data_IF_735870135186
#
_entry.id   IF_735870135186
#
_cell.length_a   1.000
_cell.length_b   1.000
_cell.length_c   1.000
_cell.angle_alpha   90.00
_cell.angle_beta   90.00
_cell.angle_gamma   90.00
#
_symmetry.space_group_name_H-M   'P 1'
#
loop_
_entity.id
_entity.type
_entity.pdbx_description
1 polymer ?
#
# COMPACT_ATOMS: atom_id res chain seq x y z
N UNK A 1 -15.09 15.49 -0.13
CA UNK A 1 -15.14 14.88 -1.25
C UNK A 1 -13.74 14.69 -1.66
N UNK A 2 -13.69 13.58 -0.97
CA UNK A 2 -12.01 12.73 -1.45
C UNK A 2 -12.23 12.29 -2.59
N UNK A 3 -11.77 13.05 -3.93
CA UNK A 3 -11.60 12.89 -5.16
C UNK A 3 -10.62 11.48 -5.42
N UNK A 4 -10.95 10.44 -5.36
CA UNK A 4 -9.44 8.92 -5.24
C UNK A 4 -9.51 8.91 -6.88
N UNK A 5 -8.23 9.16 -7.33
CA UNK A 5 -8.41 9.05 -8.78
C UNK A 5 -8.94 7.64 -9.49
N UNK A 6 -9.87 7.93 -10.41
CA UNK A 6 -10.75 6.65 -11.35
C UNK A 6 -9.97 5.60 -11.44
N UNK A 7 -8.53 5.94 -12.03
CA UNK A 7 -7.13 5.09 -12.06
C UNK A 7 -7.19 4.24 -11.25
N UNK A 8 -6.83 4.81 -9.67
CA UNK A 8 -6.64 4.59 -8.50
C UNK A 8 -7.69 3.28 -8.11
N UNK A 9 -8.88 3.81 -8.12
CA UNK A 9 -10.28 2.74 -7.71
C UNK A 9 -10.21 1.34 -8.66
N UNK A 10 -10.26 1.58 -10.07
CA UNK A 10 -10.30 0.12 -10.94
C UNK A 10 -8.75 -0.62 -10.39
N UNK A 11 -7.40 0.15 -10.17
CA UNK A 11 -6.14 -0.65 -9.76
C UNK A 11 -6.39 -1.76 -9.21
N UNK A 12 -6.65 -1.20 -7.83
CA UNK A 12 -7.60 -1.65 -6.57
C UNK A 12 -8.38 -2.98 -6.51
N UNK A 13 -9.43 -2.31 -7.63
CA UNK A 13 -10.78 -3.14 -7.59
C UNK A 13 -10.43 -4.87 -8.24
N UNK A 14 -9.39 -4.55 -9.23
CA UNK A 14 -8.68 -5.35 -10.01
C UNK A 14 -8.56 -6.47 -9.27
N UNK A 15 -7.61 -6.35 -7.98
CA UNK A 15 -7.31 -6.90 -6.84
C UNK A 15 -7.98 -7.39 -5.91
N UNK A 16 -9.38 -6.89 -6.37
CA UNK A 16 -10.62 -7.13 -5.07
C UNK A 16 -10.35 -6.25 -4.06
N UNK A 17 -9.63 -5.09 -4.00
CA UNK A 17 -9.65 -4.32 -2.85
C UNK A 17 -10.21 -3.07 -3.16
N UNK A 18 -11.54 -2.36 -1.79
CA UNK A 18 -11.93 -1.50 -1.80
C UNK A 18 -11.14 -0.25 -0.78
N UNK A 19 -11.78 0.72 -1.98
CA UNK A 19 -11.02 2.04 -0.48
C UNK A 19 -12.04 2.14 0.48
N UNK A 20 -11.79 2.97 1.32
CA UNK A 20 -12.29 3.76 2.22
C UNK A 20 -12.25 4.75 2.24
N UNK A 21 -11.02 5.41 2.36
CA UNK A 21 -10.28 6.61 2.56
C UNK A 21 -9.10 6.72 2.32
N UNK A 22 -8.79 8.37 1.77
CA UNK A 22 -7.38 8.17 1.99
C UNK A 22 -6.71 8.22 3.33
N UNK A 23 -5.28 7.92 2.73
CA UNK A 23 -4.66 7.37 3.91
C UNK A 23 -3.11 8.78 3.73
N UNK A 24 -3.07 8.88 3.14
CA UNK A 24 -1.60 9.70 2.57
C UNK A 24 -1.10 9.64 1.40
N UNK A 25 -0.20 10.56 0.72
CA UNK A 25 0.95 11.04 -0.37
C UNK A 25 2.04 11.13 0.02
N UNK A 26 3.21 10.97 -0.57
CA UNK A 26 4.39 10.86 -0.57
C UNK A 26 4.74 11.72 -2.15
N UNK A 27 5.46 12.46 -2.40
CA UNK A 27 5.85 12.81 -3.61
C UNK A 27 7.53 12.74 -3.35
N UNK A 28 8.05 12.09 -4.44
CA UNK A 28 9.75 11.72 -4.46
C UNK A 28 9.94 12.47 -5.43
N UNK A 29 10.72 13.64 -5.55
CA UNK A 29 10.96 14.32 -6.67
C UNK A 29 12.31 13.75 -7.54
N UNK A 30 12.39 14.07 -8.37
CA UNK A 30 13.24 13.31 -9.27
C UNK A 30 14.85 13.49 -9.02
N UNK A 31 15.72 12.17 -8.59
CA UNK A 31 16.85 12.32 -7.74
C UNK A 31 16.81 11.98 -6.52
N UNK A 32 15.57 11.74 -5.47
CA UNK A 32 15.65 11.81 -4.03
C UNK A 32 15.38 10.34 -4.06
N UNK A 33 14.37 9.64 -4.76
CA UNK A 33 14.42 8.55 -4.35
C UNK A 33 15.45 7.45 -3.44
N UNK A 34 17.07 7.79 -3.97
CA UNK A 34 18.02 6.97 -3.39
C UNK A 34 17.94 7.68 -1.64
N UNK A 35 17.90 8.77 -1.43
CA UNK A 35 18.05 9.52 -0.36
C UNK A 35 16.67 8.54 0.83
N UNK A 36 15.82 7.57 0.26
CA UNK A 36 15.15 6.84 1.22
C UNK A 36 15.32 5.03 1.14
N UNK A 37 16.60 4.71 1.50
CA UNK A 37 16.85 3.34 1.23
C UNK A 37 16.22 2.56 1.46
N UNK A 38 15.98 2.91 2.95
CA UNK A 38 15.26 1.42 3.72
C UNK A 38 14.26 1.29 2.95
N UNK A 39 13.25 2.39 2.45
CA UNK A 39 11.65 2.21 2.05
C UNK A 39 11.56 1.82 0.75
N UNK A 40 12.68 2.50 0.17
CA UNK A 40 13.13 2.05 -1.48
C UNK A 40 13.28 0.78 -1.65
N UNK A 41 14.00 0.04 -0.90
CA UNK A 41 14.51 -1.35 -0.55
C UNK A 41 13.55 -2.47 -0.02
N UNK A 42 12.33 -1.64 1.12
CA UNK A 42 11.16 -2.51 1.05
C UNK A 42 10.28 -2.76 -0.06
N UNK A 43 9.71 -1.49 -0.34
CA UNK A 43 9.26 -1.70 -1.76
C UNK A 43 9.67 -2.70 -2.70
N UNK A 44 11.00 -2.66 -2.86
CA UNK A 44 11.37 -3.56 -4.06
C UNK A 44 11.43 -4.99 -3.44
N UNK A 45 11.86 -5.33 -2.37
CA UNK A 45 12.11 -6.97 -1.48
C UNK A 45 10.63 -7.43 -0.68
N UNK A 46 10.02 -6.90 -0.48
CA UNK A 46 8.72 -6.62 0.05
C UNK A 46 7.60 -6.83 -0.53
N UNK A 47 7.41 -5.62 -1.50
CA UNK A 47 6.53 -4.92 -2.28
C UNK A 47 6.63 -5.28 -3.55
N UNK A 48 7.73 -6.14 -4.30
CA UNK A 48 8.09 -6.41 -5.55
C UNK A 48 8.17 -5.39 -6.60
N UNK A 49 8.14 -3.87 -6.24
CA UNK A 49 7.96 -2.71 -7.05
C UNK A 49 9.26 -2.46 -7.16
N UNK A 50 10.31 -2.96 -8.31
CA UNK A 50 11.89 -2.03 -9.01
C UNK A 50 11.48 -0.40 -9.30
N UNK A 51 11.74 0.36 -8.36
CA UNK A 51 11.67 1.25 -8.81
C UNK A 51 12.94 2.13 -9.55
N UNK A 52 13.95 1.14 -10.04
CA UNK A 52 15.49 1.29 -10.87
C UNK A 52 15.38 2.33 -11.92
N UNK A 53 14.42 2.23 -12.25
CA UNK A 53 14.08 2.79 -13.54
C UNK A 53 13.06 4.08 -13.70
N UNK A 54 12.97 4.38 -12.54
CA UNK A 54 12.26 6.05 -11.65
C UNK A 54 13.08 6.99 -10.91
N UNK A 55 14.24 6.26 -10.40
CA UNK A 55 15.64 7.53 -9.83
C UNK A 55 15.48 8.75 -10.50
N UNK A 56 15.73 8.52 -12.02
CA UNK A 56 15.27 10.29 -12.00
C UNK A 56 14.15 10.83 -12.48
N UNK A 57 12.95 10.05 -11.74
CA UNK A 57 11.79 11.00 -12.11
C UNK A 57 11.35 11.31 -11.07
N UNK A 58 10.25 11.88 -10.81
CA UNK A 58 9.22 11.88 -10.05
C UNK A 58 8.43 10.74 -9.44
N UNK A 59 8.22 10.19 -8.38
CA UNK A 59 7.49 9.25 -8.18
C UNK A 59 6.63 9.74 -6.95
N UNK A 60 4.94 9.87 -7.24
CA UNK A 60 4.39 10.05 -6.25
C UNK A 60 3.69 8.11 -5.34
N UNK A 61 3.60 8.19 -3.92
CA UNK A 61 3.38 6.98 -3.13
C UNK A 61 1.91 7.41 -2.65
N UNK A 62 0.54 6.26 -3.09
CA UNK A 62 -0.56 7.21 -2.54
C UNK A 62 -1.18 5.98 -1.51
N UNK A 63 -1.24 6.61 -0.19
CA UNK A 63 -2.02 5.21 0.84
C UNK A 63 -3.18 5.42 0.73
N UNK A 64 -4.26 4.26 0.54
CA UNK A 64 -5.33 4.27 1.22
C UNK A 64 -5.67 3.23 2.15
N UNK A 65 -7.13 3.70 2.57
CA UNK A 65 -7.33 2.81 4.02
C UNK A 65 -8.42 1.91 2.89
N UNK A 66 -8.40 0.62 2.78
CA UNK A 66 -9.00 -0.42 2.66
C UNK A 66 -9.67 -0.33 3.66
N UNK A 67 -11.38 -0.58 3.09
CA UNK A 67 -12.56 -1.41 3.74
C UNK A 67 -12.44 -3.00 4.38
N UNK A 68 -11.44 -3.79 3.75
CA UNK A 68 -11.09 -5.29 4.20
C UNK A 68 -10.86 -5.03 5.51
N UNK A 69 -10.61 -6.36 6.04
CA UNK A 69 -9.51 -7.06 7.13
C UNK A 69 -9.57 -7.93 7.11
N UNK A 70 -8.61 -8.86 7.80
CA UNK A 70 -8.73 -10.19 7.76
C UNK A 70 -9.06 -10.85 9.45
N UNK A 71 -8.94 -11.55 9.54
CA UNK A 71 -8.47 -12.13 11.04
C UNK A 71 -7.70 -11.96 12.05
N UNK A 72 -6.33 -11.66 11.28
CA UNK A 72 -4.86 -11.50 11.78
C UNK A 72 -4.43 -9.88 12.14
N UNK A 73 -5.32 -9.17 10.66
CA UNK A 73 -5.10 -7.64 10.94
C UNK A 73 -6.28 -6.82 10.34
N UNK A 74 -6.22 -5.58 11.50
CA UNK A 74 -7.59 -5.53 11.33
C UNK A 74 -7.20 -3.52 10.88
N UNK A 75 -6.17 -3.86 10.11
CA UNK A 75 -6.30 -2.15 8.91
C UNK A 75 -5.06 -2.52 7.69
N UNK A 76 -5.99 -2.58 6.82
CA UNK A 76 -5.15 -2.52 5.53
C UNK A 76 -4.79 -1.26 4.91
N UNK A 77 -3.67 -0.96 4.42
CA UNK A 77 -3.06 -0.10 3.78
C UNK A 77 -2.84 -0.35 2.57
N UNK A 78 -3.44 -0.30 1.10
CA UNK A 78 -3.23 -0.19 -0.52
C UNK A 78 -2.55 1.08 -0.32
N UNK A 79 -0.75 0.71 -0.91
CA UNK A 79 0.12 2.10 -1.76
C UNK A 79 0.09 1.23 -2.98
N UNK A 80 -0.24 2.55 -4.15
CA UNK A 80 -0.24 2.80 -5.71
C UNK A 80 1.26 3.89 -5.77
N UNK A 81 1.80 3.14 -6.42
CA UNK A 81 3.05 4.40 -6.70
C UNK A 81 3.21 4.62 -8.39
N UNK A 82 3.09 5.81 -8.70
CA UNK A 82 2.47 6.03 -10.31
C UNK A 82 4.22 7.45 -10.20
N UNK A 83 4.28 7.25 -11.54
CA UNK A 83 5.36 8.16 -12.08
C UNK A 83 4.82 8.65 -13.71
N UNK A 84 4.29 9.83 -13.39
CA UNK A 84 3.53 10.91 -14.20
C UNK A 84 2.06 10.64 -14.31
N UNK A 85 1.42 10.09 -15.13
CA UNK A 85 0.32 9.70 -14.85
C UNK A 85 -0.18 8.16 -15.46
N UNK A 86 1.20 7.31 -15.11
CA UNK A 86 1.11 5.99 -15.20
C UNK A 86 1.40 5.17 -13.60
N UNK A 87 0.76 4.31 -13.67
CA UNK A 87 0.61 3.61 -12.24
C UNK A 87 2.03 2.42 -12.42
N UNK A 88 2.65 2.65 -12.02
CA UNK A 88 4.14 1.63 -12.12
C UNK A 88 4.08 0.43 -11.15
N UNK A 89 3.62 0.63 -10.18
CA UNK A 89 2.94 -0.67 -9.05
C UNK A 89 2.44 -0.51 -8.02
N UNK A 90 2.39 -1.10 -6.93
CA UNK A 90 1.33 -0.90 -5.56
C UNK A 90 1.61 -2.30 -4.79
N UNK A 91 1.41 -1.92 -3.47
CA UNK A 91 1.53 -2.86 -2.48
C UNK A 91 0.97 -2.47 -1.14
N UNK A 92 0.67 -3.85 -0.55
CA UNK A 92 0.06 -3.72 0.81
C UNK A 92 0.51 -4.06 1.94
N UNK A 93 0.49 -3.00 3.08
CA UNK A 93 0.52 -3.09 4.35
C UNK A 93 -0.33 -3.52 5.42
N UNK A 94 -0.25 -4.74 5.86
CA UNK A 94 -1.31 -5.29 7.05
C UNK A 94 -0.66 -5.03 8.74
N UNK A 95 -1.58 -4.38 8.77
CA UNK A 95 -1.69 -3.99 9.96
C UNK A 95 -2.49 -4.04 11.08
N UNK A 96 -1.90 -4.64 12.48
CA UNK A 96 -2.84 -5.35 13.48
C UNK A 96 -2.62 -3.56 14.70
N UNK A 97 -3.78 -2.67 14.69
CA UNK A 97 -3.64 -1.86 15.61
C UNK A 97 -4.26 -2.42 17.25
N UNK A 98 -3.65 -2.05 18.07
CA UNK A 98 -4.64 -2.68 19.64
C UNK A 98 -4.34 -1.57 19.89
N UNK A 99 -5.78 -1.18 20.71
CA UNK A 99 -6.08 0.04 21.66
C UNK A 99 -5.23 -0.01 22.76
N UNK A 100 -4.46 0.87 23.06
CA UNK A 100 -4.01 0.91 24.50
C UNK A 100 -5.17 1.43 25.55
N UNK A 101 -4.56 1.34 27.14
CA UNK A 101 -5.59 1.68 28.18
C UNK A 101 -5.74 3.38 27.94
N UNK A 102 -4.94 3.96 27.57
CA UNK A 102 -5.20 5.49 27.22
C UNK A 102 -6.19 5.94 26.30
N UNK A 103 -6.76 4.85 25.40
CA UNK A 103 -6.87 5.05 24.11
C UNK A 103 -5.91 5.91 23.04
N UNK A 104 -5.02 5.40 23.36
CA UNK A 104 -3.81 5.61 21.68
C UNK A 104 -4.06 4.45 21.19
N UNK A 105 -3.98 4.28 19.66
CA UNK A 105 -4.16 3.32 18.65
C UNK A 105 -2.22 3.12 18.61
N UNK A 106 -1.94 1.59 18.86
CA UNK A 106 -0.57 1.15 19.11
C UNK A 106 -0.51 0.60 17.38
N UNK A 107 -0.06 0.38 16.35
CA UNK A 107 0.62 -0.70 15.43
C UNK A 107 1.52 -1.57 16.04
N UNK A 108 1.00 -2.73 16.23
CA UNK A 108 1.28 -3.71 16.85
C UNK A 108 2.45 -4.63 16.26
N UNK A 109 2.09 -4.87 14.79
CA UNK A 109 2.14 -5.54 14.28
C UNK A 109 2.25 -4.62 12.80
N UNK A 110 3.09 -4.63 11.72
CA UNK A 110 2.76 -4.60 10.21
C UNK A 110 3.49 -5.60 9.38
N UNK A 111 3.03 -5.71 8.07
CA UNK A 111 3.64 -6.70 7.17
C UNK A 111 3.63 -5.75 5.79
N UNK A 112 4.16 -5.94 4.96
CA UNK A 112 4.13 -5.41 3.78
C UNK A 112 4.50 -6.67 2.66
N UNK A 113 3.42 -6.74 1.51
CA UNK A 113 3.06 -7.74 1.15
C UNK A 113 3.24 -6.90 -0.49
N UNK A 114 3.55 -7.66 -1.69
CA UNK A 114 3.11 -6.88 -2.63
C UNK A 114 1.68 -6.83 -3.18
N UNK A 115 1.15 -6.54 -4.06
CA UNK A 115 -0.46 -6.26 -4.08
C UNK A 115 -1.13 -7.79 -4.21
N UNK A 116 -1.87 -8.26 -3.85
CA UNK A 116 -2.23 -9.86 -3.52
C UNK A 116 -3.46 -9.65 -3.85
N UNK A 117 -4.22 -10.89 -4.88
CA UNK A 117 -5.44 -10.53 -5.53
C UNK A 117 -6.26 -11.09 -3.65
N UNK A 118 -7.38 -10.30 -3.72
CA UNK A 118 -7.77 -10.79 -2.23
C UNK A 118 -8.15 -12.24 -1.70
N UNK A 119 -8.49 -12.99 -2.79
CA UNK A 119 -8.97 -14.40 -3.14
C UNK A 119 -8.12 -15.18 -2.29
N UNK A 120 -6.64 -14.79 -2.71
CA UNK A 120 -5.54 -15.63 -2.35
C UNK A 120 -5.25 -15.12 -0.72
N UNK A 121 -5.49 -14.57 0.20
CA UNK A 121 -6.17 -14.17 1.43
C UNK A 121 -6.63 -15.11 1.83
N UNK A 122 -7.66 -15.90 1.99
CA UNK A 122 -8.39 -16.77 2.32
C UNK A 122 -8.64 -17.99 1.75
N UNK A 123 -8.08 -18.89 1.08
CA UNK A 123 -8.27 -19.59 0.45
C UNK A 123 -6.98 -20.72 1.31
N UNK A 124 -7.88 -21.29 2.28
CA UNK A 124 -7.08 -22.84 2.84
C UNK A 124 -7.97 -23.44 2.09
N UNK A 125 -7.23 -24.68 1.35
CA UNK A 125 -8.18 -25.97 1.13
C UNK A 125 -8.92 -26.00 2.20
N UNK A 126 -9.88 -26.00 1.90
CA UNK A 126 -10.89 -27.42 2.85
C UNK A 126 -10.85 -28.44 2.46
N UNK A 127 -9.82 -29.07 3.14
CA UNK A 127 -9.76 -30.77 3.02
C UNK A 127 -10.17 -31.50 4.23
#
# INVERSE_FOLDING_TARGET
MEIHKEQHVNYLQNYGWSIDRFASETKYAAHTLQSFKSHVKDIKELGHVDLTRFLDQEVTETGYFLQEKTMTYNQIVGYILESGNEIIGGYLVFNYEAEQVDGTLHIDQSVMNPILHRKELGSSPSS
#
